data_IF_204746478440
#
_entry.id   IF_204746478440
#
_cell.length_a   1.000
_cell.length_b   1.000
_cell.length_c   1.000
_cell.angle_alpha   90.00
_cell.angle_beta   90.00
_cell.angle_gamma   90.00
#
_symmetry.space_group_name_H-M   'P 1'
#
loop_
_entity.id
_entity.type
_entity.pdbx_description
1 polymer ?
#
# COMPACT_ATOMS: atom_id res chain seq x y z
N UNK A 1 -2.81 7.36 -8.12
CA UNK A 1 -4.51 7.06 -8.20
C UNK A 1 -5.08 6.65 -6.75
N UNK A 2 -5.67 7.27 -6.14
CA UNK A 2 -7.02 7.09 -5.01
C UNK A 2 -7.64 5.63 -5.23
N UNK A 3 -6.79 4.71 -4.23
CA UNK A 3 -7.66 3.49 -4.53
C UNK A 3 -8.67 2.45 -3.13
N UNK A 4 -8.55 3.55 -2.15
CA UNK A 4 -9.35 3.70 -1.22
C UNK A 4 -9.22 4.43 -0.30
N UNK A 5 -10.24 5.06 0.72
CA UNK A 5 -9.93 6.31 1.35
C UNK A 5 -8.88 7.06 1.93
N UNK A 6 -8.51 6.00 2.14
CA UNK A 6 -6.71 5.81 3.37
C UNK A 6 -5.90 5.10 2.25
N UNK A 7 -5.93 4.78 0.97
CA UNK A 7 -4.95 4.18 0.33
C UNK A 7 -4.26 4.57 -0.90
N UNK A 8 -3.45 4.92 -1.31
CA UNK A 8 -3.11 6.06 -2.69
C UNK A 8 -1.88 4.80 -3.29
N UNK A 9 -2.30 4.72 -4.66
CA UNK A 9 -1.32 4.29 -4.86
C UNK A 9 -0.56 4.91 -6.29
N UNK A 10 0.76 5.07 -5.95
CA UNK A 10 1.36 5.60 -7.62
C UNK A 10 2.36 4.81 -7.94
N UNK A 11 2.51 5.27 -9.62
CA UNK A 11 3.15 3.92 -9.98
C UNK A 11 4.50 4.98 -10.50
N UNK A 12 5.93 4.51 -9.62
CA UNK A 12 6.68 5.43 -10.03
C UNK A 12 7.58 5.00 -10.93
N UNK A 13 7.87 3.35 -11.38
CA UNK A 13 8.46 3.56 -13.05
C UNK A 13 7.27 1.96 -13.55
N UNK A 14 8.38 1.41 -14.67
CA UNK A 14 7.18 0.45 -15.26
C UNK A 14 6.95 -0.96 -14.21
N UNK A 15 7.85 -0.71 -13.49
CA UNK A 15 8.24 -1.64 -12.21
C UNK A 15 8.25 -1.65 -11.09
N UNK A 16 7.93 -0.43 -10.44
CA UNK A 16 7.86 -0.04 -9.08
C UNK A 16 6.48 0.86 -8.96
N UNK A 17 6.13 0.41 -7.80
CA UNK A 17 4.85 1.02 -7.68
C UNK A 17 4.97 1.58 -5.84
N UNK A 18 4.37 2.10 -5.30
CA UNK A 18 4.39 2.98 -3.80
C UNK A 18 2.99 3.01 -3.64
N UNK A 19 2.86 2.36 -2.56
CA UNK A 19 1.56 2.69 -1.30
C UNK A 19 1.44 3.35 -0.15
N UNK A 20 0.74 4.63 -0.46
CA UNK A 20 0.70 5.14 0.25
C UNK A 20 -0.44 5.29 1.46
N UNK A 21 -0.45 5.19 2.68
CA UNK A 21 -1.15 4.96 3.70
C UNK A 21 -1.17 6.12 4.70
N UNK A 22 -2.39 6.65 4.50
CA UNK A 22 -2.37 8.13 5.88
C UNK A 22 -3.50 7.65 6.83
N UNK A 23 -3.32 6.32 7.24
CA UNK A 23 -4.09 5.85 8.26
C UNK A 23 -3.05 4.71 9.19
N UNK A 24 -2.96 5.23 10.63
CA UNK A 24 -1.79 3.81 11.29
C UNK A 24 -2.33 2.92 11.29
N UNK A 25 -3.97 2.43 11.81
CA UNK A 25 -4.49 1.52 11.51
C UNK A 25 -4.32 0.91 10.51
N UNK A 26 -4.63 0.80 9.35
CA UNK A 26 -4.29 0.60 8.08
C UNK A 26 -3.32 0.14 7.55
N UNK A 27 -2.22 1.32 8.20
CA UNK A 27 -1.06 0.41 8.35
C UNK A 27 0.02 -0.23 8.48
N UNK A 28 -0.46 -0.62 10.09
CA UNK A 28 -0.65 -1.60 10.61
C UNK A 28 -0.83 -3.08 10.36
N UNK A 29 -2.04 -2.83 9.99
CA UNK A 29 -2.85 -4.74 8.91
C UNK A 29 -2.48 -4.49 8.23
N UNK A 30 -1.85 -3.51 7.10
CA UNK A 30 -1.12 -3.42 5.70
C UNK A 30 0.12 -4.37 5.87
N UNK A 31 0.71 -4.05 7.19
CA UNK A 31 2.39 -4.10 7.12
C UNK A 31 2.55 -6.07 7.72
N UNK A 32 1.68 -6.54 8.03
CA UNK A 32 1.03 -7.86 8.03
C UNK A 32 0.60 -8.75 7.03
N UNK A 33 -0.16 -7.71 6.25
CA UNK A 33 -0.68 -8.78 5.09
C UNK A 33 -0.15 -8.92 3.84
N UNK A 34 0.66 -7.38 3.33
CA UNK A 34 0.96 -7.00 2.26
C UNK A 34 1.86 -8.39 1.93
N UNK A 35 3.28 -8.36 3.08
CA UNK A 35 4.05 -9.70 2.61
C UNK A 35 3.71 -11.06 2.06
N UNK A 36 2.53 -11.03 2.64
CA UNK A 36 1.75 -12.56 2.12
C UNK A 36 1.37 -12.38 0.80
N UNK A 37 1.09 -11.34 0.48
CA UNK A 37 0.65 -11.04 -1.16
C UNK A 37 1.29 -10.53 -2.07
N UNK A 38 2.80 -9.97 -1.81
CA UNK A 38 3.38 -9.34 -2.61
C UNK A 38 5.35 -10.20 -2.14
N UNK A 39 5.10 -11.09 -1.19
CA UNK A 39 6.29 -11.89 -1.09
C UNK A 39 8.02 -11.27 -0.98
N UNK A 40 8.55 -11.24 -1.78
CA UNK A 40 10.23 -10.89 -2.39
C UNK A 40 9.94 -9.39 -3.10
N UNK A 41 8.53 -9.35 -3.26
CA UNK A 41 8.76 -7.99 -4.09
C UNK A 41 8.86 -6.25 -3.50
N UNK A 42 7.71 -6.47 -2.14
CA UNK A 42 7.55 -5.42 -1.19
C UNK A 42 8.75 -5.24 -0.04
N UNK A 43 9.18 -4.06 0.29
CA UNK A 43 9.81 -3.99 1.28
C UNK A 43 9.63 -3.28 2.22
N UNK A 44 10.45 -2.83 3.46
CA UNK A 44 9.59 -2.56 5.03
C UNK A 44 9.12 -1.24 4.50
N UNK A 45 7.81 -1.33 5.23
CA UNK A 45 7.03 0.42 5.09
C UNK A 45 8.02 1.33 6.05
N UNK A 46 7.86 2.20 4.75
CA UNK A 46 9.08 3.45 6.05
C UNK A 46 7.39 4.98 6.46
N UNK A 47 8.19 5.07 7.02
CA UNK A 47 7.21 6.04 7.73
C UNK A 47 7.54 7.42 7.57
N UNK A 48 6.74 8.46 6.82
CA UNK A 48 6.99 9.74 5.81
C UNK A 48 6.53 10.88 7.02
N UNK A 49 6.80 11.52 7.87
CA UNK A 49 6.37 12.64 8.29
C UNK A 49 6.41 13.88 6.94
N UNK A 50 4.70 14.24 7.08
CA UNK A 50 4.50 15.62 6.26
C UNK A 50 3.88 16.47 7.27
N UNK A 51 5.18 17.48 8.26
CA UNK A 51 4.57 17.98 9.30
C UNK A 51 3.95 17.43 10.36
N UNK A 52 2.41 17.19 10.30
CA UNK A 52 1.10 17.11 10.98
C UNK A 52 1.22 15.57 11.43
N UNK A 53 1.19 15.11 9.90
CA UNK A 53 0.34 13.88 9.70
C UNK A 53 1.24 13.12 8.82
N UNK A 54 1.45 11.71 9.54
CA UNK A 54 2.02 10.69 9.39
C UNK A 54 1.34 10.01 8.53
N UNK A 55 2.52 9.73 7.43
CA UNK A 55 1.74 8.38 6.39
C UNK A 55 3.41 7.39 6.16
N UNK A 56 2.53 6.16 5.30
CA UNK A 56 3.81 5.12 6.14
C UNK A 56 3.48 4.76 3.97
N UNK A 57 4.70 4.32 3.80
CA UNK A 57 4.86 4.28 2.43
C UNK A 57 5.41 2.41 2.18
N UNK A 58 4.70 1.99 1.51
CA UNK A 58 5.05 0.34 1.20
C UNK A 58 5.57 0.52 -0.44
N UNK A 59 7.03 0.35 -0.47
CA UNK A 59 7.22 0.02 -1.87
C UNK A 59 7.21 -1.08 -2.59
N UNK A 60 6.93 -1.54 -4.01
CA UNK A 60 6.84 -2.74 -4.38
C UNK A 60 7.38 -2.70 -5.84
N UNK A 61 8.42 -3.42 -5.93
CA UNK A 61 9.74 -3.48 -6.90
C UNK A 61 10.00 -4.76 -7.42
N UNK A 62 9.51 -4.65 -8.95
CA UNK A 62 10.49 -6.14 -9.41
C UNK A 62 9.51 -6.78 -10.20
N UNK A 63 7.96 -6.14 -10.39
CA UNK A 63 6.65 -7.07 -11.28
C UNK A 63 6.21 -5.67 -12.08
N UNK A 64 5.52 -6.33 -12.96
CA UNK A 64 4.93 -5.13 -14.17
C UNK A 64 3.45 -4.45 -13.54
N UNK A 65 2.84 -3.67 -14.17
CA UNK A 65 1.52 -3.43 -13.90
C UNK A 65 0.49 -4.60 -13.78
N UNK A 66 0.25 -5.72 -14.78
CA UNK A 66 -0.48 -6.54 -14.64
C UNK A 66 -0.27 -7.78 -13.65
N UNK A 67 0.92 -8.15 -13.27
CA UNK A 67 1.00 -8.61 -12.10
C UNK A 67 1.05 -8.05 -11.05
N UNK A 68 1.01 -6.68 -10.63
CA UNK A 68 0.90 -5.82 -9.93
C UNK A 68 -0.66 -5.70 -9.55
N UNK A 69 -1.49 -5.80 -10.36
CA UNK A 69 -2.66 -5.13 -10.48
C UNK A 69 -3.57 -6.98 -10.07
N UNK A 70 -2.77 -7.36 -10.30
CA UNK A 70 -3.65 -8.96 -9.76
C UNK A 70 -3.35 -9.53 -8.22
N UNK A 71 -2.06 -9.01 -7.75
CA UNK A 71 -1.93 -9.17 -6.02
C UNK A 71 -2.55 -8.21 -5.76
N UNK A 72 -2.59 -6.84 -5.89
CA UNK A 72 -3.37 -6.34 -5.58
C UNK A 72 -4.84 -6.24 -5.24
N UNK A 73 -5.49 -6.76 -6.46
CA UNK A 73 -7.12 -7.20 -6.17
C UNK A 73 -7.44 -8.34 -4.81
N UNK A 74 -6.53 -8.72 -4.40
CA UNK A 74 -6.62 -9.59 -3.06
C UNK A 74 -7.22 -8.37 -1.81
N UNK A 75 -6.74 -7.31 -1.93
CA UNK A 75 -7.35 -6.14 -0.62
C UNK A 75 -8.66 -5.38 -1.85
N UNK A 76 -9.65 -5.70 -1.67
CA UNK A 76 -10.54 -4.75 -2.14
C UNK A 76 -10.49 -3.56 -1.59
N UNK A 77 -11.34 -2.03 -2.20
CA UNK A 77 -11.39 -1.03 -1.63
C UNK A 77 -12.05 -0.66 -0.77
N UNK A 78 -13.27 -1.55 -0.43
CA UNK A 78 -14.32 -1.64 0.92
C UNK A 78 -13.47 -2.79 1.60
N UNK A 79 -12.53 -3.69 1.74
CA UNK A 79 -12.02 -3.90 2.79
C UNK A 79 -10.96 -3.32 3.59
N UNK A 80 -9.94 -2.45 2.81
CA UNK A 80 -9.24 -1.41 3.03
C UNK A 80 -10.02 -0.09 3.71
N UNK A 81 -11.09 -0.21 3.64
CA UNK A 81 -11.71 1.14 4.41
C UNK A 81 -12.75 0.48 5.41
N UNK A 82 -12.90 -1.12 6.11
CA UNK A 82 -13.23 -1.66 6.73
C UNK A 82 -12.19 -1.33 7.98
N UNK A 83 -10.73 -1.44 7.13
CA UNK A 83 -9.83 -1.91 8.10
C UNK A 83 -9.44 -0.33 8.75
N UNK A 84 -9.68 0.32 8.15
CA UNK A 84 -8.87 1.94 8.35
C UNK A 84 -9.86 2.33 10.01
N UNK A 85 -9.19 3.02 10.46
CA UNK A 85 -9.91 4.38 11.13
C UNK A 85 -11.92 5.16 11.32
N UNK A 86 -12.35 4.64 11.91
CA UNK A 86 -13.72 5.27 11.39
C UNK A 86 -13.85 6.61 11.19
#
# INVERSE_FOLDING_TARGET
MQYSRNLFIQKVSETEFELRVNDSKLAEELKRRLPSIFGRYISEPKPISKGEELEYHFSISGMDLNSFQRHLTTLTPELLDSLSSP
#
